data_IF_638477407030
#
_entry.id   IF_638477407030
#
_cell.length_a   1.000
_cell.length_b   1.000
_cell.length_c   1.000
_cell.angle_alpha   90.00
_cell.angle_beta   90.00
_cell.angle_gamma   90.00
#
_symmetry.space_group_name_H-M   'P 1'
#
loop_
_entity.id
_entity.type
_entity.pdbx_description
1 polymer ?
#
# COMPACT_ATOMS: atom_id res chain seq x y z
N UNK A 1 -30.16 -39.12 48.41
CA UNK A 1 -30.68 -39.11 47.10
C UNK A 1 -30.29 -37.27 46.34
N UNK A 2 -30.02 -36.45 47.11
CA UNK A 2 -29.45 -35.23 46.50
C UNK A 2 -28.78 -35.60 45.42
N UNK A 3 -27.60 -36.19 45.61
CA UNK A 3 -26.58 -35.95 44.43
C UNK A 3 -26.45 -36.74 43.52
N UNK A 4 -27.17 -37.19 42.24
CA UNK A 4 -27.93 -37.59 40.95
C UNK A 4 -28.34 -36.04 40.33
N UNK A 5 -29.22 -35.52 41.19
CA UNK A 5 -29.91 -34.46 40.29
C UNK A 5 -29.06 -33.38 39.93
N UNK A 6 -27.95 -32.85 41.20
CA UNK A 6 -27.14 -32.13 40.80
C UNK A 6 -26.22 -32.14 39.66
N UNK A 7 -25.61 -33.70 39.57
CA UNK A 7 -25.05 -34.12 38.80
C UNK A 7 -25.12 -34.03 37.21
N UNK A 8 -26.62 -34.86 37.02
CA UNK A 8 -27.25 -34.00 35.64
C UNK A 8 -27.44 -32.33 35.70
N UNK A 9 -28.14 -31.52 36.08
CA UNK A 9 -27.86 -30.63 36.34
C UNK A 9 -26.47 -29.39 35.83
N UNK A 10 -25.46 -30.17 36.46
CA UNK A 10 -23.93 -29.81 36.04
C UNK A 10 -23.50 -30.31 34.65
N UNK A 11 -24.27 -31.59 34.56
CA UNK A 11 -23.89 -31.99 32.81
C UNK A 11 -24.55 -30.86 32.30
N UNK A 12 -26.19 -31.03 32.10
CA UNK A 12 -26.60 -29.83 31.19
C UNK A 12 -25.97 -28.17 31.00
N UNK A 13 -25.73 -27.77 32.43
CA UNK A 13 -24.93 -26.65 32.09
C UNK A 13 -23.85 -26.65 31.44
N UNK A 14 -23.04 -27.54 31.74
CA UNK A 14 -21.64 -27.96 30.63
C UNK A 14 -22.36 -27.85 29.20
N UNK A 15 -23.45 -28.76 29.02
CA UNK A 15 -23.30 -29.07 27.34
C UNK A 15 -24.12 -27.70 26.94
N UNK A 16 -24.64 -26.62 27.86
CA UNK A 16 -24.93 -25.08 27.09
C UNK A 16 -23.98 -24.58 27.06
N UNK A 17 -23.02 -24.45 27.71
CA UNK A 17 -21.79 -23.35 27.93
C UNK A 17 -21.08 -23.63 26.72
N UNK A 18 -20.59 -25.13 26.33
CA UNK A 18 -20.36 -25.86 25.20
C UNK A 18 -20.90 -25.33 24.36
N UNK A 19 -22.37 -25.12 24.00
CA UNK A 19 -22.90 -24.61 22.94
C UNK A 19 -23.06 -23.55 22.35
N UNK A 20 -22.61 -22.33 23.77
CA UNK A 20 -22.82 -21.29 23.61
C UNK A 20 -21.49 -20.58 22.99
N UNK A 21 -20.24 -21.55 23.59
CA UNK A 21 -18.76 -21.06 23.02
C UNK A 21 -18.70 -21.46 21.92
N UNK A 22 -19.50 -22.50 21.23
CA UNK A 22 -19.49 -22.73 19.88
C UNK A 22 -20.19 -22.43 18.85
N UNK A 23 -21.34 -21.40 19.52
CA UNK A 23 -21.74 -20.81 18.25
C UNK A 23 -21.37 -19.19 18.28
N UNK A 24 -20.54 -18.95 19.27
CA UNK A 24 -19.65 -17.92 19.77
C UNK A 24 -18.30 -17.51 19.03
N UNK A 25 -17.78 -18.86 18.98
CA UNK A 25 -16.87 -19.51 17.90
C UNK A 25 -17.37 -19.10 16.17
N UNK A 26 -18.18 -19.45 16.03
CA UNK A 26 -18.75 -19.06 14.25
C UNK A 26 -18.60 -17.56 14.14
N UNK A 27 -19.15 -16.89 15.19
CA UNK A 27 -19.55 -15.33 14.82
C UNK A 27 -18.21 -14.69 15.22
N UNK A 28 -17.34 -14.96 15.95
CA UNK A 28 -15.69 -14.57 15.65
C UNK A 28 -15.41 -14.93 14.36
N UNK A 29 -15.34 -15.75 13.82
CA UNK A 29 -14.79 -16.80 12.87
C UNK A 29 -15.35 -15.33 12.03
N UNK A 30 -16.36 -15.26 11.21
CA UNK A 30 -17.02 -14.47 10.65
C UNK A 30 -16.43 -12.99 10.38
N UNK A 31 -16.01 -12.25 11.64
CA UNK A 31 -15.61 -10.84 12.37
C UNK A 31 -14.35 -10.80 11.79
N UNK A 32 -13.77 -12.09 12.08
CA UNK A 32 -12.48 -12.37 11.73
C UNK A 32 -12.26 -12.02 9.93
N UNK A 33 -12.94 -12.66 9.54
CA UNK A 33 -12.95 -13.02 8.01
C UNK A 33 -13.29 -11.43 7.04
N UNK A 34 -14.32 -11.06 8.15
CA UNK A 34 -14.35 -9.73 6.87
C UNK A 34 -13.59 -8.04 7.57
N UNK A 35 -13.16 -8.36 8.84
CA UNK A 35 -12.29 -7.35 9.34
C UNK A 35 -10.71 -7.94 8.45
N UNK A 36 -10.25 -8.71 8.28
CA UNK A 36 -9.07 -9.40 7.59
C UNK A 36 -9.61 -8.78 5.80
N UNK A 37 -10.33 -9.24 4.98
CA UNK A 37 -10.79 -8.79 3.89
C UNK A 37 -10.70 -7.23 4.00
N UNK A 38 -11.31 -6.20 4.55
CA UNK A 38 -10.90 -4.92 4.94
C UNK A 38 -9.89 -4.55 5.11
N UNK A 39 -9.00 -5.10 6.18
CA UNK A 39 -7.69 -4.58 6.49
C UNK A 39 -6.56 -5.01 4.77
N UNK A 40 -6.96 -6.13 3.86
CA UNK A 40 -6.15 -6.64 2.80
C UNK A 40 -6.84 -5.34 1.93
N UNK A 41 -8.29 -4.76 1.68
CA UNK A 41 -8.45 -3.70 1.27
C UNK A 41 -7.35 -2.66 1.03
N UNK A 42 -7.50 -2.01 2.58
CA UNK A 42 -6.80 -0.95 2.76
C UNK A 42 -5.17 -1.10 2.66
N UNK A 43 -4.68 -2.37 2.37
CA UNK A 43 -3.28 -2.19 2.21
C UNK A 43 -2.98 -1.98 0.92
N UNK A 44 -3.79 -2.67 -0.08
CA UNK A 44 -3.75 -2.48 -1.47
C UNK A 44 -3.83 -0.85 -1.99
N UNK A 45 -4.80 -0.41 -1.22
CA UNK A 45 -4.89 1.11 -1.68
C UNK A 45 -3.92 1.91 -1.24
N UNK A 46 -3.36 1.52 0.10
CA UNK A 46 -1.90 2.34 0.66
C UNK A 46 -0.84 2.34 -0.30
N UNK A 47 -0.54 0.60 -1.06
CA UNK A 47 0.91 0.50 -2.20
C UNK A 47 0.10 1.03 -3.03
N UNK A 48 -0.75 1.45 -3.60
CA UNK A 48 -0.99 1.67 -4.94
C UNK A 48 -1.05 3.45 -4.70
N UNK A 49 -1.36 3.96 -3.78
CA UNK A 49 -1.31 5.31 -3.42
C UNK A 49 -0.15 5.60 -2.82
N UNK A 50 0.87 5.03 -2.29
CA UNK A 50 2.35 4.71 -2.42
C UNK A 50 3.28 4.87 -3.21
N UNK A 51 3.20 4.06 -4.50
CA UNK A 51 3.18 3.89 -6.22
C UNK A 51 2.89 5.06 -6.69
N UNK A 52 1.90 5.47 -6.85
CA UNK A 52 1.75 6.89 -7.37
C UNK A 52 2.70 8.21 -6.86
N UNK A 53 2.55 7.72 -5.29
CA UNK A 53 3.22 9.21 -4.63
C UNK A 53 4.79 9.08 -4.84
N UNK A 54 5.55 7.76 -5.24
CA UNK A 54 6.64 7.26 -5.37
C UNK A 54 7.11 7.99 -7.13
N UNK A 55 6.22 7.51 -7.85
CA UNK A 55 6.19 8.35 -9.12
C UNK A 55 6.32 9.83 -9.15
N UNK A 56 5.68 10.55 -8.63
CA UNK A 56 5.26 12.15 -8.29
C UNK A 56 6.55 12.26 -8.34
N UNK A 57 7.00 11.92 -6.66
CA UNK A 57 8.29 12.42 -6.12
C UNK A 57 9.62 12.09 -7.09
N UNK A 58 9.66 11.03 -7.51
CA UNK A 58 10.48 10.97 -9.11
C UNK A 58 11.00 11.84 -9.64
N UNK A 59 9.56 12.13 -10.15
CA UNK A 59 9.10 13.46 -11.51
C UNK A 59 9.59 14.74 -11.18
N UNK A 60 9.40 15.51 -9.62
CA UNK A 60 9.62 16.34 -9.25
C UNK A 60 11.42 16.67 -9.21
N UNK A 61 11.77 15.79 -9.01
CA UNK A 61 13.41 15.19 -8.60
C UNK A 61 13.84 15.39 -9.74
N UNK A 62 13.82 14.67 -10.94
CA UNK A 62 14.08 14.68 -12.10
C UNK A 62 13.52 16.72 -12.79
N UNK A 63 12.74 17.09 -12.45
CA UNK A 63 12.58 18.45 -12.52
C UNK A 63 13.95 19.10 -12.14
N UNK A 64 13.54 19.29 -10.76
CA UNK A 64 14.45 19.57 -9.68
C UNK A 64 16.06 19.91 -10.44
N UNK A 65 16.75 19.00 -10.40
CA UNK A 65 17.95 18.29 -10.89
C UNK A 65 18.00 19.02 -12.38
N UNK A 66 17.15 18.66 -13.24
CA UNK A 66 17.38 19.65 -14.67
C UNK A 66 17.30 20.98 -14.49
N UNK A 67 16.48 21.74 -13.59
CA UNK A 67 16.80 23.01 -13.20
C UNK A 67 18.08 23.63 -12.60
N UNK A 68 18.72 22.20 -11.71
CA UNK A 68 19.84 22.58 -11.07
C UNK A 68 21.23 22.81 -12.02
N UNK A 69 21.02 21.47 -12.93
CA UNK A 69 21.84 21.76 -13.91
C UNK A 69 21.69 22.45 -14.86
N UNK A 70 21.03 23.31 -15.89
CA UNK A 70 20.51 24.20 -16.39
C UNK A 70 21.08 25.97 -15.69
N UNK A 71 20.87 26.03 -14.48
CA UNK A 71 21.33 26.95 -13.61
C UNK A 71 22.80 26.61 -13.85
N UNK A 72 23.43 25.74 -12.79
CA UNK A 72 24.93 25.50 -12.87
C UNK A 72 25.52 25.59 -14.74
N UNK A 73 24.92 25.41 -15.44
CA UNK A 73 25.26 25.59 -16.51
C UNK A 73 25.30 27.17 -17.41
N UNK A 74 24.62 27.91 -16.56
CA UNK A 74 24.23 29.21 -16.86
C UNK A 74 25.34 29.78 -16.72
N UNK A 75 25.37 29.78 -15.19
CA UNK A 75 25.75 30.72 -14.29
C UNK A 75 27.61 30.26 -13.94
N UNK A 76 27.97 29.37 -13.96
CA UNK A 76 28.77 29.06 -13.52
C UNK A 76 29.83 28.41 -15.20
N UNK A 77 29.09 27.98 -16.23
CA UNK A 77 30.13 27.93 -17.15
C UNK A 77 29.87 29.20 -18.34
N UNK A 78 28.86 30.13 -17.98
CA UNK A 78 28.45 30.78 -18.80
C UNK A 78 27.64 30.31 -20.03
N UNK A 79 26.84 29.04 -20.04
CA UNK A 79 26.73 28.26 -21.56
C UNK A 79 24.67 29.18 -21.21
N UNK A 80 24.98 29.56 -22.49
CA UNK A 80 23.33 30.19 -23.34
C UNK A 80 22.55 28.89 -23.92
N UNK A 81 21.55 29.54 -23.97
CA UNK A 81 20.56 28.72 -25.03
C UNK A 81 20.46 28.82 -26.19
N UNK A 82 21.07 27.91 -27.15
CA UNK A 82 21.36 28.83 -28.71
C UNK A 82 19.83 28.78 -29.23
N UNK A 83 19.58 30.27 -29.89
CA UNK A 83 18.67 30.22 -30.86
C UNK A 83 18.87 29.59 -31.72
N UNK A 84 17.35 29.08 -32.49
CA UNK A 84 16.77 28.28 -33.58
C UNK A 84 17.94 28.39 -34.43
N UNK A 85 18.70 29.70 -35.17
CA UNK A 85 19.67 29.51 -36.36
C UNK A 85 21.10 29.23 -35.75
N UNK A 86 21.21 28.99 -34.63
CA UNK A 86 22.56 27.92 -34.50
C UNK A 86 22.54 26.33 -33.66
N UNK A 87 21.52 26.36 -33.71
CA UNK A 87 21.00 24.57 -33.55
C UNK A 87 21.42 23.93 -34.25
N UNK A 88 22.45 22.86 -34.02
CA UNK A 88 22.98 22.15 -35.02
C UNK A 88 22.06 20.41 -34.59
N UNK A 89 21.81 20.10 -35.53
CA UNK A 89 20.90 19.07 -34.92
C UNK A 89 21.44 17.74 -35.74
N UNK A 90 22.16 16.91 -35.04
CA UNK A 90 22.89 15.60 -35.39
C UNK A 90 22.00 14.64 -35.88
N UNK A 91 22.56 13.72 -36.47
CA UNK A 91 21.10 12.54 -37.33
C UNK A 91 21.84 11.64 -36.90
N UNK A 92 21.09 10.76 -35.73
CA UNK A 92 21.77 9.74 -35.55
C UNK A 92 21.35 8.60 -36.42
N UNK A 93 22.82 7.91 -36.74
CA UNK A 93 22.87 6.86 -37.41
C UNK A 93 22.63 5.78 -36.79
N UNK A 94 21.33 4.89 -37.15
CA UNK A 94 20.84 3.75 -37.01
C UNK A 94 21.75 2.84 -37.51
N UNK A 95 22.65 2.45 -37.26
CA UNK A 95 23.26 1.76 -38.13
C UNK A 95 22.51 -0.05 -37.55
N UNK A 96 21.83 -0.72 -38.78
CA UNK A 96 21.46 -2.01 -39.07
C UNK A 96 21.60 -2.64 -38.46
#
# INVERSE_FOLDING_TARGET
>A
MLRNQNKIFIISLLIATSFISSYKLLIQTYDHRTAFAQLEKLTLEKEDLSFQSNILIEEVKYFNNQISLRKFASENLGMITPNIKERIYLIRRITK
#
